data_IF_632248501183
#
_entry.id   IF_632248501183
#
_cell.length_a   1.000
_cell.length_b   1.000
_cell.length_c   1.000
_cell.angle_alpha   90.00
_cell.angle_beta   90.00
_cell.angle_gamma   90.00
#
_symmetry.space_group_name_H-M   'P 1'
#
loop_
_entity.id
_entity.type
_entity.pdbx_description
1 polymer ?
#
# COMPACT_ATOMS: atom_id res chain seq x y z
N UNK A 1 5.72 7.01 12.59
CA UNK A 1 5.63 7.63 11.67
C UNK A 1 4.35 8.33 10.55
N UNK A 2 3.46 8.04 11.08
CA UNK A 2 2.17 8.55 10.39
C UNK A 2 1.20 9.91 11.49
N UNK A 3 1.66 9.14 12.69
CA UNK A 3 0.49 9.92 14.10
C UNK A 3 1.18 10.98 14.46
N UNK A 4 2.20 11.95 13.54
CA UNK A 4 2.68 13.17 14.24
C UNK A 4 2.25 14.25 12.58
N UNK A 5 0.82 13.96 12.37
CA UNK A 5 -0.06 15.35 10.92
C UNK A 5 0.94 15.02 10.02
N UNK A 6 1.13 13.81 9.06
CA UNK A 6 1.60 13.51 7.87
C UNK A 6 0.80 12.33 7.13
N UNK A 7 -0.36 11.90 7.93
CA UNK A 7 -1.40 11.60 6.98
C UNK A 7 -1.79 12.58 6.42
N UNK A 8 -2.01 12.32 4.63
CA UNK A 8 -2.70 13.17 3.67
C UNK A 8 -2.66 12.05 2.78
N UNK A 9 -4.08 12.51 1.82
CA UNK A 9 -4.40 11.64 0.35
C UNK A 9 -4.84 12.82 -0.12
N UNK A 10 -4.68 12.44 -1.46
CA UNK A 10 -5.72 12.93 -2.00
C UNK A 10 -7.34 12.41 -2.20
N UNK A 11 -8.04 13.27 -3.05
CA UNK A 11 -9.21 13.26 -3.17
C UNK A 11 -9.20 11.46 -3.72
N UNK A 12 -9.80 10.47 -3.48
CA UNK A 12 -9.54 9.01 -3.52
C UNK A 12 -11.25 8.83 -4.18
N UNK A 13 -11.23 8.16 -4.59
CA UNK A 13 -12.57 7.85 -5.47
C UNK A 13 -13.65 7.23 -4.38
N UNK A 14 -14.73 6.72 -4.80
CA UNK A 14 -15.86 6.53 -3.85
C UNK A 14 -16.11 5.58 -3.51
N UNK A 15 -15.24 4.14 -4.34
CA UNK A 15 -14.96 2.78 -4.47
C UNK A 15 -13.86 2.85 -3.44
N UNK A 16 -13.15 3.76 -2.77
CA UNK A 16 -12.27 3.28 -1.67
C UNK A 16 -12.34 3.81 -0.39
N UNK A 17 -12.21 2.60 0.28
CA UNK A 17 -12.01 2.70 1.70
C UNK A 17 -10.96 2.79 2.33
N UNK A 18 -10.86 4.30 3.05
CA UNK A 18 -9.40 5.17 4.06
C UNK A 18 -9.72 4.52 5.54
N UNK A 19 -9.08 4.00 5.45
CA UNK A 19 -9.09 4.38 7.72
C UNK A 19 -7.47 4.89 8.11
N UNK A 20 -7.83 6.23 8.83
CA UNK A 20 -6.98 6.74 9.21
C UNK A 20 -5.85 5.89 9.87
N UNK A 21 -4.51 6.53 9.90
CA UNK A 21 -3.71 7.44 9.50
C UNK A 21 -3.25 6.53 7.98
N UNK A 22 -3.45 7.70 7.17
CA UNK A 22 -3.03 7.26 5.52
C UNK A 22 -2.72 8.23 4.75
N UNK A 23 -0.66 7.95 4.13
CA UNK A 23 -0.90 8.62 3.18
C UNK A 23 -0.70 7.99 2.03
N UNK A 24 -0.79 8.96 0.69
CA UNK A 24 -0.67 8.44 -0.43
C UNK A 24 -0.32 9.43 -0.97
N UNK A 25 0.62 9.69 -1.67
CA UNK A 25 1.87 10.70 -2.90
C UNK A 25 0.59 10.62 -3.49
N UNK A 26 0.73 12.26 -4.44
CA UNK A 26 0.23 12.40 -5.26
C UNK A 26 0.67 11.49 -6.65
N UNK A 27 -0.06 11.48 -7.54
CA UNK A 27 -0.06 10.35 -9.27
C UNK A 27 0.12 8.87 -8.31
N UNK A 28 -0.32 8.22 -7.10
CA UNK A 28 -0.64 6.99 -6.71
C UNK A 28 -1.86 6.85 -7.46
N UNK A 29 -2.35 5.77 -7.62
CA UNK A 29 -3.71 5.23 -8.03
C UNK A 29 -4.60 4.44 -7.04
N UNK A 30 -5.51 4.22 -6.63
CA UNK A 30 -5.74 3.26 -5.68
C UNK A 30 -7.72 3.16 -6.19
N UNK A 31 -7.70 2.01 -6.99
CA UNK A 31 -9.31 1.47 -6.98
C UNK A 31 -9.87 0.57 -6.13
N UNK A 32 -11.06 0.24 -6.10
CA UNK A 32 -12.12 -1.13 -5.30
C UNK A 32 -11.32 -1.44 -4.15
N UNK A 33 -10.55 -0.25 -3.38
CA UNK A 33 -9.60 -0.85 -2.34
C UNK A 33 -9.82 -0.54 -1.04
N UNK A 34 -9.46 -1.00 -0.10
CA UNK A 34 -9.37 -0.47 1.59
C UNK A 34 -8.03 -0.24 1.86
N UNK A 35 -7.86 0.83 2.20
CA UNK A 35 -6.28 1.11 2.91
C UNK A 35 -6.38 2.06 3.91
N UNK A 36 -5.58 1.13 4.96
CA UNK A 36 -5.52 1.45 6.26
C UNK A 36 -5.87 0.92 7.54
N UNK A 37 -4.93 0.95 9.04
CA UNK A 37 -4.39 2.47 9.44
C UNK A 37 -3.29 2.15 9.11
N UNK A 38 -1.95 3.11 9.14
CA UNK A 38 -1.11 3.32 9.24
C UNK A 38 -0.27 2.39 7.38
N UNK A 39 -0.48 3.46 6.73
CA UNK A 39 -0.38 2.62 4.91
C UNK A 39 0.22 4.05 4.79
N UNK A 40 1.16 3.84 4.14
CA UNK A 40 2.10 4.86 3.31
C UNK A 40 1.27 4.46 1.81
N UNK A 41 1.71 4.94 0.95
CA UNK A 41 1.54 4.53 -0.83
C UNK A 41 2.44 5.71 -1.50
N UNK A 42 3.64 5.21 -2.16
CA UNK A 42 3.98 6.36 -2.71
C UNK A 42 4.19 6.77 -3.93
N UNK A 43 4.42 7.73 -4.91
CA UNK A 43 4.05 8.41 -6.15
C UNK A 43 4.02 6.80 -7.33
N UNK A 44 2.76 7.38 -8.28
CA UNK A 44 2.96 5.83 -9.00
C UNK A 44 2.86 4.41 -9.08
N UNK A 45 2.63 4.08 -7.75
CA UNK A 45 1.85 2.68 -7.14
C UNK A 45 0.09 3.11 -7.58
N UNK A 46 0.16 1.53 -7.89
CA UNK A 46 -1.13 1.24 -8.63
C UNK A 46 -2.09 0.22 -7.70
N UNK A 47 -2.37 0.20 -6.76
CA UNK A 47 -3.49 -1.05 -6.06
C UNK A 47 -4.82 -0.89 -6.93
N UNK A 48 -5.18 -2.15 -7.09
CA UNK A 48 -6.55 -2.25 -7.52
C UNK A 48 -7.49 -3.74 -6.56
N UNK A 49 -8.47 -3.73 -6.37
CA UNK A 49 -9.24 -5.27 -5.72
C UNK A 49 -8.43 -5.34 -4.49
N UNK A 50 -7.48 -4.55 -3.73
CA UNK A 50 -6.47 -4.83 -2.52
C UNK A 50 -6.85 -4.17 -1.55
N UNK A 51 -6.54 -4.81 -0.36
CA UNK A 51 -6.99 -4.62 1.49
C UNK A 51 -5.21 -4.41 2.11
N UNK A 52 -5.33 -3.06 1.98
CA UNK A 52 -3.73 -2.73 2.67
C UNK A 52 -3.72 -1.92 3.70
N UNK A 53 -3.36 -3.10 5.42
CA UNK A 53 -2.99 -1.90 5.93
C UNK A 53 -2.14 -2.08 7.14
N UNK A 54 -1.30 -1.11 7.93
CA UNK A 54 0.24 -1.32 8.53
C UNK A 54 1.74 -1.89 7.76
N UNK A 55 1.58 -0.85 6.46
CA UNK A 55 2.06 -1.37 5.42
C UNK A 55 2.92 -0.08 4.72
N UNK A 56 3.92 -0.36 4.11
CA UNK A 56 4.67 0.93 3.37
C UNK A 56 4.66 0.00 2.11
N UNK A 57 4.33 1.03 0.77
CA UNK A 57 3.90 0.91 -0.35
C UNK A 57 5.21 2.05 -1.04
N UNK A 58 6.24 0.91 -2.01
CA UNK A 58 7.07 1.71 -2.50
C UNK A 58 6.70 2.25 -3.74
N UNK A 59 7.63 3.06 -3.97
CA UNK A 59 7.11 4.09 -5.67
C UNK A 59 6.80 2.83 -6.93
N UNK A 60 6.29 3.47 -7.70
CA UNK A 60 5.83 2.23 -8.94
C UNK A 60 5.45 1.16 -8.66
N UNK A 61 4.76 0.69 -7.81
CA UNK A 61 4.63 -0.63 -7.32
C UNK A 61 2.98 -0.96 -7.74
N UNK A 62 2.95 -2.25 -8.62
CA UNK A 62 1.45 -2.78 -8.90
C UNK A 62 0.90 -3.89 -7.91
N UNK A 63 -0.24 -3.36 -7.27
CA UNK A 63 -0.51 -4.44 -6.21
C UNK A 63 -2.00 -4.89 -6.85
N UNK A 64 -2.35 -5.90 -6.86
CA UNK A 64 -3.92 -6.44 -7.41
C UNK A 64 -4.32 -7.58 -6.81
N UNK A 65 -5.60 -7.93 -6.28
CA UNK A 65 -6.21 -8.82 -5.58
C UNK A 65 -5.85 -9.83 -4.57
N UNK A 66 -5.04 -8.11 -4.01
CA UNK A 66 -4.17 -9.01 -3.48
C UNK A 66 -4.59 -8.47 -1.35
N UNK A 67 -4.14 -8.75 -0.42
CA UNK A 67 -3.79 -8.51 0.89
C UNK A 67 -2.17 -8.44 1.67
N UNK A 68 -2.23 -7.28 1.66
CA UNK A 68 -1.23 -6.84 2.78
C UNK A 68 -1.20 -5.95 4.13
N UNK A 69 -0.31 -6.49 4.88
CA UNK A 69 -0.55 -6.92 6.46
C UNK A 69 0.75 -6.19 7.18
N UNK A 70 1.42 -6.20 7.58
CA UNK A 70 2.25 -5.68 8.79
C UNK A 70 3.68 -6.04 7.62
N UNK A 71 3.89 -5.04 6.12
CA UNK A 71 4.69 -5.77 5.44
C UNK A 71 5.03 -4.19 4.89
N UNK A 72 6.57 -4.29 4.25
CA UNK A 72 7.23 -3.53 3.38
C UNK A 72 6.96 -3.95 1.91
N UNK A 73 6.69 -3.24 0.94
CA UNK A 73 6.99 -3.39 -0.71
C UNK A 73 7.80 -2.81 -0.78
N UNK A 74 9.19 -2.81 -1.51
CA UNK A 74 9.89 -1.85 -2.19
C UNK A 74 8.84 -1.02 -3.59
N UNK A 75 10.12 -0.43 -4.27
CA UNK A 75 9.95 0.68 -5.27
C UNK A 75 9.65 -0.72 -6.39
N UNK A 76 8.82 -0.67 -7.27
CA UNK A 76 8.66 -1.52 -8.90
C UNK A 76 8.65 -2.93 -8.43
N UNK A 77 7.42 -3.62 -7.39
CA UNK A 77 7.51 -4.68 -7.40
C UNK A 77 6.12 -5.21 -7.59
N UNK A 78 5.39 -5.83 -8.01
CA UNK A 78 4.56 -6.28 -8.98
C UNK A 78 4.17 -7.77 -7.99
N UNK A 79 2.69 -7.72 -7.66
CA UNK A 79 1.99 -8.50 -6.32
C UNK A 79 0.66 -8.50 -6.94
N UNK A 80 0.49 -9.86 -7.58
CA UNK A 80 -0.97 -10.18 -7.99
C UNK A 80 -1.61 -11.35 -7.96
N UNK A 81 -2.91 -11.20 -6.70
CA UNK A 81 -3.45 -12.83 -6.24
C UNK A 81 -2.65 -12.99 -5.03
N UNK A 82 -1.86 -12.15 -4.68
CA UNK A 82 -1.35 -12.81 -3.10
C UNK A 82 -1.73 -11.93 -1.56
N UNK A 83 -0.82 -12.78 -1.15
CA UNK A 83 -1.77 -12.29 0.69
C UNK A 83 -0.14 -12.17 1.10
N UNK A 84 0.39 -10.86 1.74
CA UNK A 84 1.74 -10.66 2.13
C UNK A 84 1.57 -9.95 3.66
N UNK A 85 2.19 -11.25 5.13
CA UNK A 85 2.03 -10.79 6.54
C UNK A 85 2.98 -11.17 6.93
N UNK A 86 3.11 -9.79 7.55
CA UNK A 86 4.83 -9.93 8.38
C UNK A 86 6.32 -9.84 7.09
N UNK A 87 5.93 -8.97 6.25
CA UNK A 87 7.19 -9.35 5.10
C UNK A 87 7.43 -8.47 4.53
N UNK A 88 8.74 -8.90 3.58
CA UNK A 88 9.46 -7.45 2.68
C UNK A 88 9.52 -7.66 1.10
N UNK A 89 9.24 -7.49 0.50
CA UNK A 89 8.97 -7.75 -0.96
C UNK A 89 9.84 -6.43 -1.32
N UNK A 90 10.88 -7.08 -2.11
CA UNK A 90 11.72 -6.28 -3.14
C UNK A 90 11.65 -6.78 -4.29
N UNK A 91 12.25 -6.04 -5.37
CA UNK A 91 12.29 -6.84 -7.24
C UNK A 91 12.57 -8.09 -7.05
N UNK A 92 13.11 -8.47 -6.45
CA UNK A 92 13.61 -10.43 -6.79
C UNK A 92 13.70 -10.75 -5.70
N UNK A 93 13.11 -10.29 -4.54
CA UNK A 93 12.86 -11.29 -3.08
C UNK A 93 12.00 -11.05 -2.58
N UNK A 94 11.43 -11.92 -1.83
CA UNK A 94 10.12 -11.82 -0.83
C UNK A 94 10.19 -12.84 0.46
N UNK A 95 10.50 -11.83 1.81
CA UNK A 95 11.14 -12.28 2.81
C UNK A 95 10.65 -12.22 4.07
N UNK A 96 10.52 -12.75 5.18
CA UNK A 96 9.44 -12.58 6.40
C UNK A 96 10.46 -11.13 7.21
N UNK A 97 9.92 -10.17 7.93
CA UNK A 97 9.48 -9.12 8.20
C UNK A 97 10.46 -9.66 10.08
N UNK A 98 11.78 -9.12 10.09
CA UNK A 98 12.69 -9.57 11.06
C UNK A 98 11.78 -9.34 12.84
#
# INVERSE_FOLDING_TARGET
>A
LLQHGRARHPALSDDVEVVDPVFVADGARVERSRIGPNVSIDAGAALRDSTVRDAIIGEGTEISDATISHSLVGDHVTIDGESLHNMVAARDEIGEAP
#
